data_IF_667265922635
#
_entry.id   IF_667265922635
#
_cell.length_a   1.000
_cell.length_b   1.000
_cell.length_c   1.000
_cell.angle_alpha   90.00
_cell.angle_beta   90.00
_cell.angle_gamma   90.00
#
_symmetry.space_group_name_H-M   'P 1'
#
loop_
_entity.id
_entity.type
_entity.pdbx_description
1 polymer ?
#
# COMPACT_ATOMS: atom_id res chain seq x y z
N UNK A 1 -11.03 -8.76 -14.10
CA UNK A 1 -11.91 -9.06 -13.12
C UNK A 1 -11.62 -7.91 -11.94
N UNK A 2 -12.43 -7.48 -11.21
CA UNK A 2 -12.10 -6.31 -10.32
C UNK A 2 -11.29 -7.36 -8.98
N UNK A 3 -10.21 -6.43 -8.26
CA UNK A 3 -8.75 -6.86 -7.06
C UNK A 3 -9.41 -6.51 -5.62
N UNK A 4 -10.43 -7.42 -5.50
CA UNK A 4 -10.56 -7.00 -3.65
C UNK A 4 -9.64 -7.46 -3.01
N UNK A 5 -8.30 -8.27 -3.68
CA UNK A 5 -7.27 -8.15 -2.49
C UNK A 5 -6.20 -6.82 -2.88
N UNK A 6 -5.82 -6.22 -4.08
CA UNK A 6 -5.80 -4.85 -3.75
C UNK A 6 -6.30 -3.58 -3.06
N UNK A 7 -7.72 -3.69 -3.14
CA UNK A 7 -8.37 -2.75 -2.69
C UNK A 7 -8.20 -2.96 -0.94
N UNK A 8 -8.23 -4.10 -0.53
CA UNK A 8 -8.30 -4.49 1.16
C UNK A 8 -6.48 -4.00 1.15
N UNK A 9 -5.38 -4.55 0.47
CA UNK A 9 -3.91 -4.19 0.65
C UNK A 9 -4.09 -2.43 0.83
N UNK A 10 -4.81 -1.71 0.19
CA UNK A 10 -4.80 -0.56 0.10
C UNK A 10 -5.42 0.70 1.09
N UNK A 11 -6.74 -0.12 1.54
CA UNK A 11 -7.54 0.03 2.18
C UNK A 11 -6.69 0.20 3.79
N UNK A 12 -6.45 -1.14 4.21
CA UNK A 12 -5.80 -1.50 5.36
C UNK A 12 -4.71 -0.72 5.59
N UNK A 13 -3.10 -0.40 4.38
CA UNK A 13 -2.17 0.56 4.82
C UNK A 13 -2.61 2.32 4.85
N UNK A 14 -3.78 2.41 4.79
CA UNK A 14 -4.26 3.94 4.35
C UNK A 14 -4.79 3.86 6.02
N UNK A 15 -5.02 3.09 6.42
CA UNK A 15 -5.41 3.14 8.25
C UNK A 15 -4.08 3.32 8.98
N UNK A 16 -3.05 2.42 8.16
CA UNK A 16 -1.49 2.17 9.20
C UNK A 16 -1.06 3.25 9.12
N UNK A 17 -1.08 4.06 8.26
CA UNK A 17 -0.13 5.44 7.99
C UNK A 17 0.58 5.95 8.82
N UNK A 18 -0.61 6.52 9.59
CA UNK A 18 -0.66 7.56 10.67
C UNK A 18 -0.18 7.05 11.82
N UNK A 19 -0.45 5.61 12.44
CA UNK A 19 0.22 4.98 13.33
C UNK A 19 2.07 4.25 12.98
N UNK A 20 2.02 4.64 12.45
CA UNK A 20 3.59 3.96 11.41
C UNK A 20 4.96 4.76 12.78
N UNK A 21 5.37 4.60 13.26
CA UNK A 21 6.56 5.11 14.18
C UNK A 21 7.68 5.61 13.37
N UNK A 22 8.18 6.52 13.18
CA UNK A 22 9.69 6.39 12.76
C UNK A 22 10.68 5.66 12.17
N UNK A 23 11.18 4.88 12.82
CA UNK A 23 11.83 3.78 12.60
C UNK A 23 11.05 2.65 11.75
N UNK A 24 9.78 2.39 11.62
CA UNK A 24 8.63 1.54 11.04
C UNK A 24 8.66 2.10 8.91
N UNK A 25 8.68 3.56 9.55
CA UNK A 25 8.51 4.11 8.10
C UNK A 25 10.37 4.36 7.45
N UNK A 26 10.56 4.31 8.21
CA UNK A 26 12.53 4.02 7.55
C UNK A 26 12.35 2.99 7.26
N UNK A 27 12.67 1.46 7.72
CA UNK A 27 12.32 0.57 7.35
C UNK A 27 11.19 -0.01 6.42
N UNK A 28 10.29 0.29 6.43
CA UNK A 28 9.47 0.06 5.28
C UNK A 28 10.07 1.22 4.38
N UNK A 29 10.34 2.27 4.40
CA UNK A 29 10.90 3.04 3.19
C UNK A 29 12.26 2.08 1.94
N UNK A 30 12.71 1.46 3.15
CA UNK A 30 13.91 1.17 2.47
C UNK A 30 13.33 -0.37 1.92
N UNK A 31 12.33 -1.16 2.24
CA UNK A 31 11.81 -2.41 1.73
C UNK A 31 11.12 -2.47 0.72
N UNK A 32 10.69 -0.91 0.85
CA UNK A 32 9.15 -0.42 -0.55
C UNK A 32 10.09 -0.24 -1.90
N UNK A 33 11.27 0.34 -1.71
CA UNK A 33 12.30 0.48 -2.51
C UNK A 33 12.69 -0.64 -3.55
N UNK A 34 13.09 -1.84 -2.34
CA UNK A 34 13.64 -3.39 -3.12
C UNK A 34 11.84 -3.93 -4.01
N UNK A 35 11.17 -3.81 -2.98
CA UNK A 35 9.91 -4.71 -3.87
C UNK A 35 9.63 -3.35 -4.77
N UNK A 36 10.04 -2.18 -5.46
CA UNK A 36 9.26 -1.23 -6.08
C UNK A 36 10.62 -1.78 -7.67
N UNK A 37 11.93 -1.79 -7.06
CA UNK A 37 12.72 -2.59 -7.98
C UNK A 37 12.50 -4.03 -8.60
N UNK A 38 12.37 -4.93 -8.10
CA UNK A 38 12.07 -6.27 -8.46
C UNK A 38 10.86 -6.51 -9.38
N UNK A 39 10.05 -5.15 -8.98
CA UNK A 39 8.64 -5.21 -9.94
C UNK A 39 8.73 -4.60 -11.17
N UNK A 40 9.33 -3.23 -11.39
CA UNK A 40 9.77 -2.58 -12.26
C UNK A 40 11.22 -3.21 -13.30
N UNK A 41 11.85 -3.67 -12.68
CA UNK A 41 13.03 -3.92 -13.31
C UNK A 41 13.98 -3.19 -13.71
N UNK A 42 13.95 -1.56 -12.77
CA UNK A 42 14.54 -0.28 -12.64
C UNK A 42 16.01 -0.29 -12.12
N UNK A 43 16.75 -0.48 -13.00
CA UNK A 43 18.69 -0.25 -12.66
C UNK A 43 18.63 1.29 -12.28
N UNK A 44 17.70 1.62 -12.30
CA UNK A 44 17.98 3.60 -11.48
C UNK A 44 18.72 3.55 -10.22
N UNK A 45 19.45 4.58 -10.23
CA UNK A 45 19.65 5.16 -8.73
C UNK A 45 18.73 5.15 -7.71
N UNK A 46 18.56 4.98 -6.33
CA UNK A 46 17.78 5.24 -5.21
C UNK A 46 16.72 6.08 -5.31
N UNK A 47 17.76 7.56 -5.76
CA UNK A 47 16.89 8.42 -5.90
C UNK A 47 15.81 8.49 -7.21
N UNK A 48 16.19 7.83 -8.63
CA UNK A 48 15.52 7.87 -9.51
C UNK A 48 14.25 7.35 -9.02
N UNK A 49 14.28 6.20 -8.17
CA UNK A 49 13.39 5.26 -7.65
C UNK A 49 12.56 5.86 -6.85
N UNK A 50 12.82 6.37 -6.39
CA UNK A 50 11.83 7.30 -5.32
C UNK A 50 11.44 8.24 -5.47
N UNK A 51 11.64 9.40 -7.10
CA UNK A 51 11.30 9.92 -7.49
C UNK A 51 10.17 9.19 -8.28
N UNK A 52 10.28 8.49 -8.87
CA UNK A 52 9.29 7.65 -9.70
C UNK A 52 7.88 7.05 -8.81
N UNK A 53 8.79 6.50 -7.77
CA UNK A 53 7.46 6.27 -6.48
C UNK A 53 6.79 7.05 -6.16
N UNK A 54 7.39 8.59 -5.62
CA UNK A 54 6.56 9.62 -5.34
C UNK A 54 5.38 9.97 -6.33
N UNK A 55 5.95 9.62 -7.60
CA UNK A 55 5.20 10.25 -8.52
C UNK A 55 3.42 8.84 -9.22
N UNK A 56 4.13 7.83 -8.56
CA UNK A 56 3.11 6.78 -8.89
C UNK A 56 1.87 6.96 -7.98
N UNK A 57 0.27 6.98 -8.23
CA UNK A 57 -0.54 6.85 -7.84
C UNK A 57 -0.99 6.35 -6.49
N UNK A 58 -1.20 6.97 -5.32
CA UNK A 58 -1.66 6.32 -4.21
C UNK A 58 -1.97 4.97 -3.95
N UNK A 59 -3.25 4.72 -4.21
CA UNK A 59 -3.60 3.25 -4.51
C UNK A 59 -2.25 2.33 -4.27
N UNK A 60 -1.25 2.26 -5.74
CA UNK A 60 -0.32 1.33 -6.31
C UNK A 60 1.12 1.76 -5.32
N UNK A 61 1.15 3.03 -4.74
CA UNK A 61 2.37 3.13 -3.73
C UNK A 61 1.44 1.76 -2.37
N UNK A 62 0.04 2.27 -2.21
CA UNK A 62 -0.10 1.84 -0.90
C UNK A 62 -0.10 -0.14 -0.99
N UNK A 63 -0.25 -0.57 -2.29
CA UNK A 63 0.10 -1.85 -2.49
C UNK A 63 1.26 -2.36 -2.51
N UNK A 64 2.00 -1.58 -2.57
CA UNK A 64 3.92 -1.95 -2.09
C UNK A 64 3.92 -1.98 -0.97
N UNK A 65 3.82 -0.73 -0.33
CA UNK A 65 3.68 -0.94 1.02
C UNK A 65 2.84 -1.75 1.79
N UNK A 66 2.14 -2.59 1.62
CA UNK A 66 1.21 -3.81 2.00
C UNK A 66 2.28 -4.96 2.06
N UNK A 67 2.79 -5.16 0.46
CA UNK A 67 3.93 -5.98 0.24
C UNK A 67 4.95 -6.32 1.25
N UNK A 68 5.73 -4.66 1.73
CA UNK A 68 6.72 -4.23 2.28
C UNK A 68 6.39 -4.62 4.07
N UNK A 69 5.16 -4.01 4.15
CA UNK A 69 4.61 -4.58 5.44
C UNK A 69 4.81 -6.33 5.76
N UNK A 70 4.45 -6.61 4.86
CA UNK A 70 3.99 -8.33 4.89
C UNK A 70 5.26 -8.99 4.60
N UNK A 71 5.92 -8.36 3.90
CA UNK A 71 7.79 -8.86 3.83
C UNK A 71 8.56 -8.56 5.23
N UNK A 72 8.59 -7.74 6.01
CA UNK A 72 8.81 -7.43 7.32
C UNK A 72 8.23 -7.96 8.74
N UNK A 73 6.99 -8.70 8.21
CA UNK A 73 6.09 -9.27 8.92
C UNK A 73 5.22 -8.46 10.25
N UNK A 74 5.27 -7.47 9.38
CA UNK A 74 4.32 -6.01 10.30
C UNK A 74 3.10 -6.35 10.14
N UNK A 75 2.00 -6.66 11.37
CA UNK A 75 0.43 -7.03 11.10
C UNK A 75 -0.37 -6.14 11.13
N UNK A 76 -1.11 -6.50 9.96
CA UNK A 76 -2.20 -4.95 9.61
C UNK A 76 -2.96 -4.58 10.84
N UNK A 77 -3.47 -2.99 10.84
CA UNK A 77 -3.92 -2.50 11.75
C UNK A 77 -5.49 -3.68 12.65
N UNK A 78 -6.50 -4.40 11.84
CA UNK A 78 -7.21 -5.31 12.36
C UNK A 78 -6.86 -6.66 12.26
N UNK A 79 -6.31 -7.78 14.08
CA UNK A 79 -5.91 -8.69 14.26
C UNK A 79 -6.89 -9.74 13.11
N UNK A 80 -7.84 -9.43 12.95
CA UNK A 80 -8.34 -10.55 11.90
C UNK A 80 -8.99 -10.23 10.59
N UNK A 81 -7.84 -9.40 10.20
CA UNK A 81 -7.84 -8.96 8.70
C UNK A 81 -6.10 -9.37 8.23
N UNK A 82 -5.67 -9.70 6.87
CA UNK A 82 -4.37 -10.31 6.66
C UNK A 82 -4.23 -9.64 5.26
N UNK A 83 -2.97 -9.20 5.04
CA UNK A 83 -2.55 -8.36 4.00
C UNK A 83 -2.40 -9.67 2.82
N UNK A 84 -3.19 -9.17 1.59
CA UNK A 84 -3.42 -10.89 0.69
C UNK A 84 -1.88 -10.05 -0.43
N UNK A 85 -1.33 -11.71 -0.56
CA UNK A 85 -0.99 -11.67 -1.66
C UNK A 85 -1.45 -11.06 -3.22
N UNK A 86 -0.61 -9.91 -3.95
CA UNK A 86 -1.07 -9.55 -4.74
C UNK A 86 0.44 -9.69 -6.01
N UNK A 87 0.40 -10.36 -7.10
CA UNK A 87 1.27 -10.41 -8.54
C UNK A 87 2.25 -9.39 -9.14
N UNK A 88 1.42 -8.46 -9.19
CA UNK A 88 1.61 -7.20 -9.53
C UNK A 88 1.31 -5.66 -8.64
N UNK A 89 1.83 -4.92 -7.71
CA UNK A 89 1.19 -3.86 -6.73
C UNK A 89 0.64 -2.64 -8.21
N UNK A 90 1.47 -2.78 -9.10
CA UNK A 90 1.05 -1.40 -10.49
C UNK A 90 -0.30 -1.93 -11.32
N UNK A 91 -0.98 -3.11 -11.31
CA UNK A 91 -2.07 -3.49 -12.40
C UNK A 91 -3.22 -2.33 -11.92
N UNK A 92 -3.67 -2.02 -12.99
CA UNK A 92 -4.83 -0.83 -12.84
C UNK A 92 -5.89 -1.40 -12.31
N UNK A 93 -5.96 -2.63 -12.22
CA UNK A 93 -7.36 -3.47 -11.60
C UNK A 93 -7.41 -3.28 -10.26
N UNK A 94 -6.15 -3.03 -9.40
CA UNK A 94 -6.40 -2.77 -7.81
C UNK A 94 -7.26 -1.28 -8.00
N UNK A 95 -7.12 -0.26 -9.17
CA UNK A 95 -7.83 1.13 -9.04
C UNK A 95 -9.40 0.42 -9.02
N UNK A 96 -10.19 -0.86 -9.28
CA UNK A 96 -11.24 -0.62 -9.27
C UNK A 96 -11.99 0.10 -8.37
N UNK A 97 -12.95 0.83 -8.58
CA UNK A 97 -13.83 1.70 -7.75
C UNK A 97 -14.81 0.92 -7.12
N UNK A 98 -15.60 0.04 -7.87
CA UNK A 98 -16.50 -1.29 -7.34
C UNK A 98 -15.93 -2.22 -5.97
N UNK A 99 -14.69 -2.73 -6.15
CA UNK A 99 -14.03 -3.04 -5.41
C UNK A 99 -13.16 -2.55 -4.47
N UNK A 100 -12.91 -1.27 -4.38
CA UNK A 100 -12.70 -0.15 -3.27
C UNK A 100 -14.19 0.22 -2.44
N UNK A 101 -15.12 0.00 -2.84
CA UNK A 101 -16.53 0.49 -2.26
C UNK A 101 -16.47 -0.21 -1.53
N UNK A 102 -17.08 -1.88 -2.29
CA UNK A 102 -17.19 -3.03 -1.61
C UNK A 102 -16.28 -3.42 -0.17
N UNK A 103 -15.42 -3.19 -0.05
CA UNK A 103 -13.80 -3.65 0.63
C UNK A 103 -14.43 -2.58 1.99
N UNK A 104 -14.54 -1.05 1.43
CA UNK A 104 -14.56 -0.15 2.45
C UNK A 104 -15.86 -0.17 3.39
N UNK A 105 -17.03 -0.38 2.56
CA UNK A 105 -18.05 -1.19 3.03
C UNK A 105 -18.13 -2.25 4.22
N UNK A 106 -17.12 -2.84 4.17
CA UNK A 106 -17.14 -4.55 4.53
C UNK A 106 -16.18 -3.80 5.72
N UNK A 107 -15.39 -2.74 5.71
CA UNK A 107 -14.18 -2.49 6.73
C UNK A 107 -15.21 -1.76 7.83
N UNK A 108 -15.85 -0.63 7.46
CA UNK A 108 -17.02 0.02 8.28
C UNK A 108 -18.03 -0.84 8.88
N UNK A 109 -18.85 -2.01 8.30
CA UNK A 109 -19.59 -2.96 8.95
C UNK A 109 -18.90 -3.73 9.77
N UNK A 110 -17.62 -3.74 9.74
CA UNK A 110 -16.73 -5.05 10.76
C UNK A 110 -16.19 -4.31 11.79
N UNK A 111 -15.62 -2.92 11.62
CA UNK A 111 -14.97 -2.71 12.56
C UNK A 111 -15.23 -1.01 13.12
N UNK A 112 -16.36 -0.70 12.64
CA UNK A 112 -16.98 0.86 12.62
C UNK A 112 -16.37 1.91 11.53
N UNK A 113 -14.68 1.54 11.25
CA UNK A 113 -14.09 2.50 10.56
C UNK A 113 -14.56 2.76 9.26
N UNK A 114 -14.62 4.14 9.25
CA UNK A 114 -14.87 4.71 7.41
C UNK A 114 -13.68 4.99 6.94
N UNK A 115 -13.36 4.65 5.55
CA UNK A 115 -12.29 4.94 4.93
C UNK A 115 -12.50 5.17 3.35
N UNK A 116 -11.87 6.20 2.72
CA UNK A 116 -11.44 6.44 1.55
C UNK A 116 -9.71 6.53 1.46
N UNK A 117 -9.64 6.50 0.12
CA UNK A 117 -7.83 6.27 -0.39
C UNK A 117 -7.74 7.96 -0.32
N UNK A 118 -6.78 8.52 0.15
CA UNK A 118 -6.18 10.08 -0.25
C UNK A 118 -5.80 10.17 -1.69
N UNK A 119 -6.20 11.15 -2.14
CA UNK A 119 -5.78 11.50 -3.36
C UNK A 119 -4.73 11.74 -3.34
N UNK A 120 -3.74 12.25 -2.47
CA UNK A 120 -2.32 12.95 -2.40
C UNK A 120 -1.68 11.69 -2.61
N UNK A 121 -0.54 11.10 -3.23
CA UNK A 121 0.75 10.63 -3.12
C UNK A 121 1.29 10.22 -1.43
N UNK A 122 1.99 9.45 -1.41
CA UNK A 122 2.35 9.02 -0.20
C UNK A 122 4.10 9.83 -0.61
N UNK A 123 4.60 10.86 -0.08
CA UNK A 123 5.91 11.25 -0.10
C UNK A 123 6.77 10.55 0.84
N UNK A 124 7.37 9.44 0.55
CA UNK A 124 8.54 8.83 0.96
C UNK A 124 9.92 9.58 1.33
N UNK A 125 10.04 10.62 0.68
CA UNK A 125 11.20 11.80 1.22
C UNK A 125 10.98 12.04 2.52
N UNK A 126 9.65 12.36 3.13
CA UNK A 126 9.72 12.40 4.68
C UNK A 126 9.26 11.36 5.98
N UNK A 127 9.73 10.55 4.77
CA UNK A 127 9.55 8.53 5.78
C UNK A 127 11.05 8.18 6.37
#
# INVERSE_FOLDING_TARGET
>A
MPSFNGATNALLIELAIPEFTETQRSQLKSRVLEVYKTHTTSDGSTEVILAQLNQTPRIFQLNIVALAMKDLGYPPPFRKEKIQKIKNPFDPVHADEYALRAVARRLKWRYGVEIWIAEEPISFDSW
#
